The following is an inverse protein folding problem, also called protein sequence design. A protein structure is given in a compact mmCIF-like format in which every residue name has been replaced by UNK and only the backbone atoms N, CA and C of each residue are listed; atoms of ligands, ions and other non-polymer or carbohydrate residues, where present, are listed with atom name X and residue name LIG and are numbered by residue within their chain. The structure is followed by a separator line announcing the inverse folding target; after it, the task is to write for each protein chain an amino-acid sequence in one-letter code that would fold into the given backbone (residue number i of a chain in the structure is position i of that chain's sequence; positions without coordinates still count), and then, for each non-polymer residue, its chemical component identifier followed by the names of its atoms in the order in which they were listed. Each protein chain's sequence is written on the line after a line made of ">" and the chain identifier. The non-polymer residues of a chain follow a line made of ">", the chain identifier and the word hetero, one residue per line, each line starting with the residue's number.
data_IF_705882063394
#
_entry.id   IF_705882063394
#
_cell.length_a   1.000
_cell.length_b   1.000
_cell.length_c   1.000
_cell.angle_alpha   90.00
_cell.angle_beta   90.00
_cell.angle_gamma   90.00
#
_symmetry.space_group_name_H-M   'P 1'
#
loop_
_entity.id
_entity.type
_entity.pdbx_description
1 polymer ?
#
# COMPACT_ATOMS: atom_id res chain seq x y z
N UNK A 1 -91.73 24.65 -20.67
CA UNK A 1 -91.03 25.30 -21.54
C UNK A 1 -89.84 25.37 -21.18
N UNK A 2 -88.74 24.59 -21.86
CA UNK A 2 -88.55 24.78 -23.22
C UNK A 2 -87.51 25.34 -22.98
N UNK A 3 -85.91 25.53 -23.38
CA UNK A 3 -85.77 24.32 -24.66
C UNK A 3 -83.90 24.19 -24.99
N UNK A 4 -83.93 23.60 -25.80
CA UNK A 4 -82.53 22.97 -26.13
C UNK A 4 -81.67 24.28 -26.76
N UNK A 5 -80.33 23.78 -27.42
CA UNK A 5 -78.90 23.22 -27.18
C UNK A 5 -77.77 24.62 -27.90
N UNK A 6 -77.02 23.25 -28.12
CA UNK A 6 -75.16 24.16 -29.35
C UNK A 6 -73.86 24.89 -27.78
N UNK A 7 -73.05 23.81 -27.97
CA UNK A 7 -72.06 23.12 -28.15
C UNK A 7 -71.12 24.33 -28.97
N UNK A 8 -69.84 24.74 -28.43
CA UNK A 8 -68.62 24.41 -29.69
C UNK A 8 -67.11 24.56 -28.90
N UNK A 9 -66.33 23.55 -28.93
CA UNK A 9 -65.14 23.06 -28.90
C UNK A 9 -64.20 24.42 -28.87
N UNK A 10 -63.04 23.71 -27.57
CA UNK A 10 -61.63 24.39 -27.83
C UNK A 10 -61.04 23.24 -27.71
N UNK A 11 -59.96 22.69 -28.51
CA UNK A 11 -58.74 21.69 -28.43
C UNK A 11 -57.70 22.35 -27.49
N UNK A 12 -57.28 21.27 -26.49
CA UNK A 12 -55.87 21.51 -25.78
C UNK A 12 -55.48 20.72 -25.33
N UNK A 13 -53.94 19.66 -26.36
CA UNK A 13 -53.55 18.98 -26.18
C UNK A 13 -52.84 18.94 -25.12
N UNK A 14 -52.93 17.59 -23.99
CA UNK A 14 -52.01 17.21 -23.14
C UNK A 14 -51.12 16.21 -23.79
N UNK A 15 -49.75 16.50 -23.64
CA UNK A 15 -49.21 15.01 -24.15
C UNK A 15 -48.93 14.24 -22.21
N UNK A 16 -49.50 13.30 -22.72
CA UNK A 16 -48.96 11.94 -21.47
C UNK A 16 -48.49 10.87 -22.57
N UNK A 17 -47.25 10.73 -21.46
CA UNK A 17 -45.88 10.12 -22.38
C UNK A 17 -46.58 8.76 -21.66
N UNK A 18 -46.82 8.22 -22.59
CA UNK A 18 -47.09 6.31 -22.28
C UNK A 18 -46.31 5.20 -22.24
N UNK A 19 -46.08 4.46 -21.14
CA UNK A 19 -45.08 3.40 -21.77
C UNK A 19 -44.59 2.41 -22.26
N UNK A 20 -44.31 2.42 -23.64
CA UNK A 20 -44.65 1.44 -24.42
C UNK A 20 -44.02 0.02 -23.59
N UNK A 21 -44.36 -0.55 -23.13
CA UNK A 21 -43.91 -2.24 -23.13
C UNK A 21 -43.67 -3.06 -24.85
N UNK A 22 -42.89 -3.26 -24.96
CA UNK A 22 -42.48 -4.09 -25.92
C UNK A 22 -43.06 -5.60 -25.56
N UNK A 23 -44.38 -5.98 -26.78
CA UNK A 23 -44.58 -7.12 -26.83
C UNK A 23 -44.13 -8.86 -26.68
N UNK A 24 -44.34 -9.68 -26.32
CA UNK A 24 -43.95 -11.18 -25.81
C UNK A 24 -43.51 -12.02 -26.95
N UNK A 25 -43.40 -12.35 -28.34
CA UNK A 25 -42.85 -13.12 -29.00
C UNK A 25 -42.36 -12.61 -29.98
N UNK A 26 -40.96 -13.00 -30.20
CA UNK A 26 -39.86 -13.43 -30.93
C UNK A 26 -38.74 -14.02 -30.83
N UNK A 27 -38.72 -15.41 -29.73
CA UNK A 27 -37.38 -16.33 -29.89
C UNK A 27 -36.73 -16.35 -30.84
N UNK A 28 -35.71 -14.86 -31.40
CA UNK A 28 -34.68 -15.02 -32.28
C UNK A 28 -33.64 -15.62 -31.55
N UNK A 29 -32.91 -16.66 -32.18
CA UNK A 29 -31.90 -17.38 -31.07
C UNK A 29 -30.81 -16.50 -30.89
N UNK A 30 -30.39 -16.20 -29.83
CA UNK A 30 -29.46 -14.99 -29.51
C UNK A 30 -28.34 -15.53 -29.96
N UNK A 31 -27.29 -15.28 -31.15
CA UNK A 31 -26.32 -15.07 -31.79
C UNK A 31 -25.62 -14.83 -30.89
N UNK A 32 -24.54 -15.80 -29.84
CA UNK A 32 -23.30 -15.53 -29.78
C UNK A 32 -22.54 -14.86 -30.52
N UNK A 33 -22.43 -13.56 -30.65
CA UNK A 33 -20.97 -12.79 -31.03
C UNK A 33 -20.09 -13.32 -30.95
N UNK A 34 -19.15 -15.12 -30.75
CA UNK A 34 -17.80 -15.29 -30.97
C UNK A 34 -17.19 -14.69 -31.37
N UNK A 35 -16.68 -13.42 -30.78
CA UNK A 35 -15.32 -13.01 -31.20
C UNK A 35 -14.31 -13.57 -30.34
N UNK A 36 -13.25 -14.60 -30.76
CA UNK A 36 -12.53 -15.52 -29.92
C UNK A 36 -11.78 -14.21 -29.11
N UNK A 37 -11.93 -14.27 -27.98
CA UNK A 37 -10.15 -13.74 -27.12
C UNK A 37 -9.66 -14.79 -26.96
N UNK A 38 -8.30 -15.32 -27.28
CA UNK A 38 -7.75 -16.51 -27.47
C UNK A 38 -7.13 -17.21 -26.32
N UNK A 39 -7.27 -16.00 -25.00
CA UNK A 39 -6.40 -16.22 -23.92
C UNK A 39 -7.13 -15.60 -22.92
N UNK A 40 -7.17 -15.97 -21.71
CA UNK A 40 -6.90 -15.20 -20.31
C UNK A 40 -6.08 -16.22 -19.90
N UNK A 41 -4.68 -15.20 -19.43
CA UNK A 41 -3.85 -16.05 -18.64
C UNK A 41 -4.47 -15.68 -16.86
N UNK A 42 -4.37 -16.70 -16.06
CA UNK A 42 -4.47 -16.97 -14.43
C UNK A 42 -2.79 -17.32 -14.30
N UNK A 43 -2.27 -16.98 -13.24
CA UNK A 43 -0.70 -16.76 -13.03
C UNK A 43 -1.01 -18.68 -13.09
N UNK A 44 -0.48 -19.24 -14.35
CA UNK A 44 0.24 -20.64 -14.34
C UNK A 44 -1.33 -21.37 -15.29
N UNK A 45 -1.88 -21.02 -15.60
CA UNK A 45 -3.24 -21.49 -16.51
C UNK A 45 -4.21 -20.77 -17.67
N UNK A 46 -3.94 -21.38 -19.00
CA UNK A 46 -4.89 -20.72 -20.19
C UNK A 46 -5.95 -20.78 -19.78
N UNK A 47 -7.30 -20.47 -19.73
CA UNK A 47 -8.52 -20.87 -19.81
C UNK A 47 -9.10 -19.88 -20.98
N UNK A 48 -10.34 -20.24 -22.08
CA UNK A 48 -11.27 -19.65 -22.95
C UNK A 48 -12.51 -18.79 -22.11
N UNK A 49 -12.04 -17.41 -22.60
CA UNK A 49 -13.11 -16.60 -22.23
C UNK A 49 -14.23 -16.47 -23.50
N UNK A 50 -15.74 -16.42 -23.09
CA UNK A 50 -16.72 -15.92 -23.71
C UNK A 50 -17.07 -14.44 -23.39
N UNK A 51 -17.95 -13.80 -25.34
CA UNK A 51 -18.13 -12.89 -25.26
C UNK A 51 -19.92 -12.79 -25.06
N UNK A 52 -20.53 -12.39 -23.88
CA UNK A 52 -22.17 -12.52 -23.54
C UNK A 52 -22.53 -11.00 -23.90
N UNK A 53 -23.11 -10.32 -24.40
CA UNK A 53 -23.79 -9.22 -24.55
C UNK A 53 -22.06 -7.88 -24.90
N UNK A 54 -21.00 -8.47 -24.81
CA UNK A 54 -19.91 -7.70 -25.29
C UNK A 54 -19.45 -7.65 -24.20
N UNK A 55 -19.87 -8.32 -22.94
CA UNK A 55 -19.19 -8.51 -22.04
C UNK A 55 -17.64 -9.98 -22.10
N UNK A 56 -16.79 -9.65 -21.31
CA UNK A 56 -15.80 -11.03 -21.19
C UNK A 56 -16.55 -11.39 -20.18
N UNK A 57 -16.60 -12.62 -20.14
CA UNK A 57 -17.28 -14.13 -19.13
C UNK A 57 -16.05 -15.44 -19.41
N UNK A 58 -15.67 -15.40 -17.84
CA UNK A 58 -14.93 -16.73 -17.78
C UNK A 58 -15.13 -18.05 -16.71
N UNK A 59 -15.15 -19.01 -17.00
CA UNK A 59 -15.46 -20.16 -16.25
C UNK A 59 -14.86 -19.67 -14.44
N UNK A 60 -16.38 -19.99 -13.46
CA UNK A 60 -16.54 -19.14 -12.76
C UNK A 60 -15.41 -20.27 -11.45
N UNK A 61 -15.71 -21.63 -11.51
CA UNK A 61 -14.46 -22.73 -11.40
C UNK A 61 -12.97 -21.81 -11.40
N UNK A 62 -12.70 -21.87 -12.44
CA UNK A 62 -11.54 -21.59 -12.88
C UNK A 62 -10.77 -20.49 -12.13
N UNK A 63 -11.69 -19.40 -12.20
CA UNK A 63 -11.52 -18.18 -11.72
C UNK A 63 -11.37 -18.47 -10.17
N UNK A 64 -12.63 -18.85 -9.76
CA UNK A 64 -12.50 -19.26 -8.02
C UNK A 64 -11.37 -20.05 -7.27
N UNK A 65 -10.72 -20.84 -7.95
CA UNK A 65 -9.64 -21.60 -7.30
C UNK A 65 -8.70 -20.87 -7.62
N UNK A 66 -8.12 -20.20 -8.73
CA UNK A 66 -7.42 -19.42 -8.97
C UNK A 66 -7.12 -18.53 -7.73
N UNK A 67 -7.70 -17.81 -7.12
CA UNK A 67 -7.89 -17.10 -6.33
C UNK A 67 -8.50 -17.42 -4.92
N UNK A 68 -7.68 -18.92 -4.70
CA UNK A 68 -8.08 -19.54 -3.36
C UNK A 68 -9.38 -19.65 -2.86
N UNK A 69 -10.65 -19.79 -3.34
CA UNK A 69 -11.98 -19.97 -3.06
C UNK A 69 -12.72 -21.30 -3.32
N UNK A 70 -12.93 -21.39 -2.63
CA UNK A 70 -13.28 -23.11 -2.51
C UNK A 70 -15.01 -22.97 -3.18
N UNK A 71 -15.44 -23.74 -4.20
CA UNK A 71 -16.44 -23.87 -4.63
C UNK A 71 -17.13 -25.11 -4.75
N UNK A 72 -18.74 -24.78 -4.21
CA UNK A 72 -19.49 -25.80 -4.00
C UNK A 72 -20.52 -25.43 -4.21
N UNK A 73 -21.69 -26.92 -5.09
CA UNK A 73 -23.18 -26.31 -5.39
C UNK A 73 -23.79 -27.14 -4.27
N UNK A 74 -24.82 -26.29 -3.90
CA UNK A 74 -25.79 -26.82 -3.18
C UNK A 74 -27.26 -27.84 -3.70
N UNK A 75 -27.67 -28.76 -2.90
CA UNK A 75 -29.11 -28.75 -3.89
C UNK A 75 -30.01 -27.97 -3.77
N UNK A 76 -29.96 -27.19 -3.33
CA UNK A 76 -31.22 -26.10 -4.36
C UNK A 76 -30.87 -25.20 -5.29
N UNK A 77 -29.45 -25.85 -6.23
CA UNK A 77 -28.57 -24.72 -7.39
C UNK A 77 -28.41 -23.94 -6.96
N UNK A 78 -28.21 -23.46 -5.95
CA UNK A 78 -27.25 -22.31 -6.10
C UNK A 78 -25.65 -22.58 -5.77
N UNK A 79 -24.61 -22.53 -6.59
CA UNK A 79 -23.62 -22.44 -6.56
C UNK A 79 -22.82 -21.18 -5.37
N UNK A 80 -21.86 -21.88 -4.11
CA UNK A 80 -21.42 -21.26 -2.93
C UNK A 80 -20.13 -21.41 -3.24
N UNK A 81 -19.64 -19.76 -3.34
CA UNK A 81 -18.49 -19.29 -2.92
C UNK A 81 -17.85 -19.23 -1.39
N UNK A 82 -16.56 -19.66 -0.93
CA UNK A 82 -16.27 -19.52 0.34
C UNK A 82 -14.43 -19.08 0.10
N UNK A 83 -14.11 -18.21 1.30
CA UNK A 83 -13.05 -17.53 1.68
C UNK A 83 -12.93 -17.16 2.40
N UNK A 84 -12.46 -17.78 3.57
CA UNK A 84 -12.12 -17.66 5.37
C UNK A 84 -13.89 -17.08 5.84
N UNK A 85 -14.51 -15.96 6.30
CA UNK A 85 -15.45 -16.06 6.87
C UNK A 85 -16.56 -15.74 5.82
N UNK A 86 -15.71 -15.13 4.77
CA UNK A 86 -16.80 -14.91 3.12
C UNK A 86 -17.16 -15.77 3.06
N UNK A 87 -18.71 -15.53 2.21
CA UNK A 87 -19.58 -16.29 1.57
C UNK A 87 -20.29 -15.68 0.51
N UNK A 88 -20.01 -16.31 -0.85
CA UNK A 88 -21.17 -15.72 -1.83
C UNK A 88 -21.95 -16.83 -2.50
N UNK A 89 -23.32 -16.13 -2.85
CA UNK A 89 -24.29 -17.18 -3.41
C UNK A 89 -24.48 -16.92 -4.94
N UNK A 90 -24.89 -17.73 -5.48
CA UNK A 90 -25.40 -16.91 -7.19
C UNK A 90 -26.22 -18.62 -7.54
N UNK A 91 -26.70 -18.44 -9.01
CA UNK A 91 -27.60 -19.22 -8.98
C UNK A 91 -27.28 -18.83 -10.75
N UNK A 92 -27.25 -20.29 -11.72
CA UNK A 92 -27.48 -19.97 -13.26
C UNK A 92 -28.54 -19.41 -13.44
N UNK A 93 -28.69 -18.42 -14.87
CA UNK A 93 -29.76 -17.53 -15.41
C UNK A 93 -29.91 -16.42 -14.55
N UNK A 94 -29.52 -16.41 -13.60
CA UNK A 94 -29.46 -14.95 -12.67
C UNK A 94 -28.57 -13.77 -13.07
N UNK A 95 -28.92 -12.59 -12.62
CA UNK A 95 -28.10 -11.00 -12.81
C UNK A 95 -27.41 -10.83 -11.03
N UNK A 96 -27.64 -11.88 -10.82
CA UNK A 96 -27.45 -11.60 -9.30
C UNK A 96 -26.19 -12.35 -8.41
N UNK A 97 -25.16 -12.10 -7.68
CA UNK A 97 -24.10 -12.45 -6.39
C UNK A 97 -24.84 -12.06 -5.07
N UNK A 98 -25.12 -12.71 -4.75
CA UNK A 98 -25.33 -12.57 -3.36
C UNK A 98 -24.16 -12.87 -2.19
N UNK A 99 -24.26 -11.31 -1.41
CA UNK A 99 -22.66 -11.61 -0.04
C UNK A 99 -24.03 -11.44 1.20
N UNK A 100 -24.20 -12.30 1.70
CA UNK A 100 -25.33 -12.67 2.94
C UNK A 100 -26.44 -11.84 2.76
N UNK A 101 -26.96 -10.82 3.09
CA UNK A 101 -28.30 -10.00 2.64
C UNK A 101 -27.89 -9.16 1.79
N UNK A 102 -26.75 -8.60 1.21
CA UNK A 102 -26.44 -7.87 -0.05
C UNK A 102 -26.34 -8.63 -1.15
N UNK A 103 -27.20 -8.09 -2.27
CA UNK A 103 -27.38 -8.41 -3.79
C UNK A 103 -26.42 -7.52 -4.69
N UNK A 104 -25.64 -8.13 -5.42
CA UNK A 104 -24.91 -7.47 -6.36
C UNK A 104 -25.61 -7.50 -7.62
N UNK A 105 -26.04 -6.58 -8.42
CA UNK A 105 -26.14 -6.85 -10.13
C UNK A 105 -25.04 -7.29 -11.00
N UNK A 106 -24.92 -8.26 -11.31
CA UNK A 106 -24.25 -8.60 -12.73
C UNK A 106 -24.89 -7.68 -14.23
N UNK A 107 -24.02 -7.12 -14.74
CA UNK A 107 -23.99 -6.52 -15.99
C UNK A 107 -24.76 -7.90 -16.82
N UNK A 108 -24.42 -8.77 -16.80
CA UNK A 108 -24.93 -9.98 -17.76
C UNK A 108 -24.77 -11.17 -16.73
N UNK A 109 -26.04 -12.41 -17.34
CA UNK A 109 -26.53 -12.72 -16.84
C UNK A 109 -25.24 -14.23 -16.39
N UNK A 110 -25.37 -14.85 -15.39
CA UNK A 110 -24.76 -15.84 -15.07
C UNK A 110 -24.86 -17.40 -15.94
N UNK A 111 -23.77 -17.88 -17.33
CA UNK A 111 -24.66 -19.02 -17.95
C UNK A 111 -24.16 -19.99 -17.78
N UNK A 112 -24.56 -21.19 -17.70
CA UNK A 112 -24.55 -22.37 -17.92
C UNK A 112 -24.01 -23.17 -19.07
N UNK A 113 -22.88 -23.33 -19.94
CA UNK A 113 -22.28 -23.47 -20.90
C UNK A 113 -21.75 -25.11 -21.04
N UNK A 114 -22.13 -25.94 -21.33
CA UNK A 114 -21.40 -27.30 -21.60
C UNK A 114 -20.95 -27.45 -20.29
N UNK A 115 -22.09 -27.55 -19.11
CA UNK A 115 -21.50 -28.04 -17.52
C UNK A 115 -20.31 -26.93 -16.84
N UNK A 116 -20.53 -25.87 -17.44
CA UNK A 116 -19.31 -25.03 -16.87
C UNK A 116 -20.27 -23.12 -16.82
N UNK A 117 -20.15 -22.92 -15.93
CA UNK A 117 -20.78 -21.82 -15.66
C UNK A 117 -19.84 -20.70 -15.48
N UNK A 118 -20.27 -19.85 -16.55
CA UNK A 118 -19.88 -18.61 -17.15
C UNK A 118 -20.18 -17.20 -16.28
N UNK A 119 -19.24 -16.45 -15.70
CA UNK A 119 -19.85 -15.47 -15.24
C UNK A 119 -19.04 -13.84 -15.58
N UNK A 120 -19.57 -12.66 -15.65
CA UNK A 120 -18.56 -11.57 -15.75
C UNK A 120 -17.28 -11.43 -15.01
N UNK A 121 -16.26 -11.56 -16.21
CA UNK A 121 -14.76 -11.41 -15.45
C UNK A 121 -14.65 -10.26 -14.58
N UNK A 122 -14.65 -8.89 -14.71
CA UNK A 122 -14.29 -8.25 -14.16
C UNK A 122 -15.77 -7.85 -12.90
N UNK A 123 -16.76 -8.19 -13.00
CA UNK A 123 -17.91 -7.79 -12.18
C UNK A 123 -17.56 -9.11 -10.65
N UNK A 124 -16.94 -10.21 -10.94
CA UNK A 124 -17.07 -11.49 -10.52
C UNK A 124 -15.40 -11.26 -10.12
N UNK A 125 -14.65 -11.11 -10.50
CA UNK A 125 -13.28 -10.85 -10.14
C UNK A 125 -13.20 -9.81 -8.81
N UNK A 126 -14.00 -8.43 -9.00
CA UNK A 126 -13.73 -7.33 -7.86
C UNK A 126 -14.68 -7.86 -6.39
N UNK A 127 -15.84 -8.45 -6.65
CA UNK A 127 -16.11 -9.57 -5.58
C UNK A 127 -15.47 -10.45 -5.26
N UNK A 128 -14.53 -11.15 -5.51
CA UNK A 128 -13.70 -12.39 -5.09
C UNK A 128 -12.33 -11.64 -4.37
N UNK A 129 -11.79 -10.00 -4.47
CA UNK A 129 -10.87 -9.67 -4.03
C UNK A 129 -9.73 -9.43 -4.87
N UNK A 130 -10.41 -9.13 -5.99
CA UNK A 130 -9.20 -9.20 -7.22
C UNK A 130 -9.68 -7.71 -8.51
N UNK A 131 -8.53 -7.22 -8.81
CA UNK A 131 -8.64 -6.57 -9.94
C UNK A 131 -8.66 -7.29 -11.17
N UNK A 132 -9.01 -6.24 -12.77
CA UNK A 132 -8.85 -6.91 -13.99
C UNK A 132 -7.88 -5.63 -14.56
N UNK A 133 -7.11 -6.30 -15.27
CA UNK A 133 -6.23 -4.98 -16.31
C UNK A 133 -5.80 -5.43 -17.47
N UNK A 134 -6.24 -4.38 -18.12
CA UNK A 134 -6.23 -4.90 -20.21
C UNK A 134 -5.11 -4.76 -20.17
N UNK A 135 -4.34 -6.24 -21.32
CA UNK A 135 -2.98 -5.43 -21.88
C UNK A 135 -3.52 -6.08 -23.54
N UNK A 136 -3.39 -4.69 -23.64
CA UNK A 136 -3.93 -3.83 -25.21
C UNK A 136 -3.08 -4.74 -26.49
N UNK A 137 -1.64 -5.19 -25.84
CA UNK A 137 -0.80 -5.89 -26.79
C UNK A 137 -0.75 -6.73 -27.03
N UNK A 138 -1.14 -8.04 -26.05
CA UNK A 138 -2.05 -9.39 -25.55
C UNK A 138 -3.61 -9.76 -26.02
N UNK A 139 -3.95 -8.98 -26.25
CA UNK A 139 -5.81 -8.75 -25.90
C UNK A 139 -5.82 -9.39 -24.57
N UNK A 140 -5.86 -9.25 -24.03
CA UNK A 140 -5.27 -10.43 -22.57
C UNK A 140 -5.88 -9.51 -21.36
N UNK A 141 -6.82 -10.19 -20.80
CA UNK A 141 -7.22 -9.21 -19.62
C UNK A 141 -5.89 -10.32 -18.39
N UNK A 142 -5.75 -9.51 -17.50
CA UNK A 142 -4.59 -10.08 -16.16
C UNK A 142 -5.53 -9.81 -15.40
N UNK A 143 -5.59 -11.14 -13.84
CA UNK A 143 -5.98 -11.03 -12.87
C UNK A 143 -4.78 -10.82 -11.92
N UNK A 144 -5.25 -9.73 -11.17
CA UNK A 144 -4.38 -9.41 -10.07
C UNK A 144 -5.25 -9.77 -8.74
N UNK A 145 -4.82 -10.57 -8.03
CA UNK A 145 -5.28 -10.67 -6.84
C UNK A 145 -5.42 -9.69 -5.43
N UNK A 146 -6.29 -8.99 -4.93
CA UNK A 146 -6.05 -8.15 -4.31
C UNK A 146 -5.89 -9.17 -2.62
N UNK A 147 -4.46 -8.79 -2.50
CA UNK A 147 -3.99 -9.64 -1.02
C UNK A 147 -5.11 -9.46 -0.29
N UNK A 148 -5.74 -10.88 0.36
CA UNK A 148 -6.39 -10.99 0.90
C UNK A 148 -6.37 -12.27 2.43
N UNK A 149 -5.22 -11.72 2.70
CA UNK A 149 -5.47 -11.58 4.34
C UNK A 149 -5.87 -10.01 4.74
N UNK A 150 -5.52 -9.87 5.87
CA UNK A 150 -5.70 -8.58 6.32
C UNK A 150 -5.25 -7.34 5.55
N UNK A 151 -6.02 -6.55 4.68
CA UNK A 151 -5.14 -5.91 3.86
C UNK A 151 -4.88 -4.57 5.19
N UNK A 152 -3.84 -4.98 5.84
CA UNK A 152 -3.19 -4.28 6.42
C UNK A 152 -3.17 -3.15 5.20
N UNK A 153 -3.07 -1.92 5.64
CA UNK A 153 -2.94 -0.64 4.41
C UNK A 153 -1.05 -0.83 4.50
N UNK A 154 -0.33 -1.73 3.03
CA UNK A 154 0.60 -1.52 2.78
C UNK A 154 1.18 -0.28 1.96
N UNK A 155 1.82 0.50 2.38
CA UNK A 155 2.69 1.97 1.92
C UNK A 155 4.33 1.61 1.87
N UNK A 156 4.32 1.85 0.92
CA UNK A 156 5.89 1.70 -0.15
C UNK A 156 6.58 3.03 -0.59
N UNK A 157 7.85 3.30 -0.17
CA UNK A 157 8.36 4.44 -0.47
C UNK A 157 9.86 4.12 -1.13
N UNK A 158 9.82 4.69 -2.15
CA UNK A 158 11.31 4.23 -3.35
C UNK A 158 11.61 5.67 -3.98
N UNK A 159 11.07 7.30 -3.22
CA UNK A 159 11.74 7.84 -3.41
C UNK A 159 12.04 8.34 -5.04
N UNK A 160 11.19 7.97 -5.77
CA UNK A 160 11.43 8.00 -7.27
C UNK A 160 11.18 9.16 -7.83
N UNK A 161 9.90 9.80 -7.57
CA UNK A 161 9.48 11.03 -7.76
C UNK A 161 9.79 12.56 -6.52
N UNK A 162 9.83 12.36 -5.28
CA UNK A 162 10.12 13.53 -4.67
C UNK A 162 10.28 12.87 -3.38
N UNK A 163 10.29 13.50 -2.26
CA UNK A 163 10.40 13.15 -0.78
C UNK A 163 9.20 12.00 -0.50
N UNK A 164 8.39 12.37 -1.00
CA UNK A 164 7.38 11.29 -0.85
C UNK A 164 6.41 11.53 0.43
N UNK A 165 6.75 13.20 1.61
CA UNK A 165 6.08 13.39 2.29
C UNK A 165 7.10 12.62 3.40
N UNK A 166 8.05 12.25 3.37
CA UNK A 166 9.29 12.10 4.54
C UNK A 166 9.79 13.52 4.51
N UNK A 167 10.19 13.90 6.14
CA UNK A 167 10.81 14.91 6.01
C UNK A 167 12.03 14.23 7.25
N UNK A 168 12.84 15.37 7.62
CA UNK A 168 14.32 14.69 8.45
C UNK A 168 14.54 16.02 9.68
N UNK A 169 15.18 15.34 10.35
CA UNK A 169 15.73 16.14 11.45
C UNK A 169 17.10 15.95 12.17
N UNK A 170 17.82 16.65 12.98
CA UNK A 170 19.05 16.45 13.18
C UNK A 170 18.65 16.90 14.97
N UNK A 171 18.90 16.16 15.53
CA UNK A 171 19.57 16.01 17.24
C UNK A 171 20.44 15.74 17.98
N UNK A 172 20.95 15.94 19.08
CA UNK A 172 22.16 15.65 20.34
C UNK A 172 23.36 16.65 19.80
N UNK A 173 23.22 17.86 19.29
CA UNK A 173 23.70 19.04 18.89
C UNK A 173 23.69 20.43 19.83
N UNK A 174 24.56 21.25 19.67
CA UNK A 174 24.32 22.39 20.33
C UNK A 174 23.19 23.41 19.61
N UNK A 175 22.22 24.11 20.47
CA UNK A 175 21.08 24.59 19.45
C UNK A 175 21.92 25.89 18.65
N UNK A 176 23.54 26.42 18.77
CA UNK A 176 23.82 27.71 18.16
C UNK A 176 24.81 26.90 17.35
N UNK A 177 25.14 25.53 16.86
CA UNK A 177 26.06 25.03 16.08
C UNK A 177 26.09 25.78 14.77
N UNK A 178 27.49 25.90 14.04
CA UNK A 178 27.81 26.24 13.17
C UNK A 178 27.72 25.55 12.14
N UNK A 179 26.81 25.69 11.31
CA UNK A 179 26.63 24.94 9.75
C UNK A 179 27.66 24.51 9.34
N UNK A 180 28.69 24.96 8.77
CA UNK A 180 30.18 24.66 8.93
C UNK A 180 30.77 23.33 9.53
N UNK A 181 30.31 23.22 11.14
CA UNK A 181 30.99 22.64 11.94
C UNK A 181 30.45 21.21 11.63
N UNK A 182 29.23 20.87 11.42
CA UNK A 182 27.97 19.60 11.34
C UNK A 182 27.91 19.41 10.31
N UNK A 183 28.23 20.41 9.55
CA UNK A 183 27.71 19.84 7.54
C UNK A 183 26.60 18.93 7.28
N UNK A 184 25.49 19.34 8.07
CA UNK A 184 24.18 18.84 7.76
C UNK A 184 23.33 18.95 6.76
N UNK A 185 22.94 17.58 6.06
CA UNK A 185 22.54 17.70 4.68
C UNK A 185 21.03 16.62 4.73
N UNK A 186 20.69 17.09 3.68
CA UNK A 186 18.96 16.35 3.61
C UNK A 186 18.26 16.45 2.45
N UNK A 187 17.88 15.27 1.57
CA UNK A 187 16.98 15.39 0.49
C UNK A 187 16.91 14.18 -0.42
N UNK A 188 16.19 14.18 -1.25
CA UNK A 188 16.32 12.24 -1.82
C UNK A 188 17.11 12.71 -3.21
N UNK A 189 17.62 11.62 -3.56
CA UNK A 189 19.17 11.64 -4.21
C UNK A 189 19.22 10.09 -5.14
N UNK A 190 20.13 10.37 -5.74
CA UNK A 190 20.97 9.25 -6.81
C UNK A 190 21.61 8.16 -5.60
N UNK A 191 21.47 6.70 -5.32
CA UNK A 191 22.26 5.83 -4.52
C UNK A 191 23.40 5.42 -5.85
N UNK A 192 24.49 5.83 -5.66
CA UNK A 192 25.20 4.73 -6.65
C UNK A 192 25.50 3.89 -6.00
N UNK A 193 25.14 2.45 -6.11
CA UNK A 193 25.32 1.22 -5.95
C UNK A 193 26.39 0.45 -6.53
N UNK A 194 27.21 -0.74 -5.97
CA UNK A 194 28.85 -1.36 -7.06
C UNK A 194 27.87 -1.82 -8.23
N UNK A 195 28.96 -1.90 -9.32
CA UNK A 195 28.61 -2.06 -10.74
C UNK A 195 28.16 -1.52 -11.30
N UNK A 196 27.87 0.08 -10.76
CA UNK A 196 26.90 1.13 -11.71
C UNK A 196 25.65 0.39 -11.75
N UNK A 197 25.01 0.26 -11.07
CA UNK A 197 23.63 0.27 -10.57
C UNK A 197 23.31 1.42 -9.50
N UNK A 198 22.08 2.17 -10.11
CA UNK A 198 21.34 3.12 -9.19
C UNK A 198 20.37 2.70 -8.75
N UNK A 199 19.95 3.61 -7.71
CA UNK A 199 18.46 3.70 -7.42
C UNK A 199 18.32 5.01 -6.62
N UNK A 200 17.07 4.99 -6.02
CA UNK A 200 17.04 6.91 -5.64
C UNK A 200 16.20 6.07 -3.41
N UNK A 201 17.12 7.50 -3.32
CA UNK A 201 16.81 7.38 -1.66
C UNK A 201 16.90 8.26 -0.86
N UNK A 202 16.00 8.73 0.07
CA UNK A 202 16.20 10.33 1.06
C UNK A 202 17.68 10.00 1.94
N UNK A 203 18.67 11.07 1.46
CA UNK A 203 20.15 11.25 1.90
C UNK A 203 19.72 11.80 3.27
N UNK A 204 20.48 11.51 4.39
CA UNK A 204 21.19 12.19 5.78
C UNK A 204 22.49 12.28 5.78
N UNK A 205 23.23 13.14 5.54
CA UNK A 205 24.67 13.75 5.99
C UNK A 205 24.92 14.44 6.89
N UNK A 206 25.87 14.26 7.96
CA UNK A 206 26.15 14.94 8.97
C UNK A 206 27.63 14.81 9.91
N UNK A 207 28.64 15.58 10.32
CA UNK A 207 29.69 15.66 10.75
C UNK A 207 29.24 15.30 12.06
N UNK A 208 29.46 14.59 12.88
CA UNK A 208 29.55 14.29 14.61
C UNK A 208 30.88 15.04 14.70
N UNK A 209 30.33 16.12 15.77
CA UNK A 209 31.75 16.44 16.65
C UNK A 209 31.51 16.55 18.12
N UNK A 210 30.71 15.71 18.76
CA UNK A 210 29.74 15.62 19.90
C UNK A 210 29.74 14.53 20.92
N UNK A 211 30.53 13.07 20.02
CA UNK A 211 30.10 11.52 20.21
C UNK A 211 28.78 11.17 20.00
N UNK A 212 28.11 12.19 19.83
CA UNK A 212 26.40 12.15 20.06
C UNK A 212 26.08 12.97 18.68
N UNK A 213 25.40 12.61 17.73
CA UNK A 213 24.49 12.84 16.57
C UNK A 213 23.70 11.76 16.10
N UNK A 214 22.49 12.55 16.47
CA UNK A 214 21.27 11.29 16.08
C UNK A 214 20.45 12.31 14.41
N UNK A 215 20.69 11.78 13.47
CA UNK A 215 20.07 12.19 12.35
C UNK A 215 18.56 11.17 11.64
N UNK A 216 18.03 11.98 11.47
CA UNK A 216 16.21 11.00 11.18
C UNK A 216 15.72 11.39 9.92
N UNK A 217 15.14 10.65 9.80
CA UNK A 217 14.00 10.83 9.01
C UNK A 217 12.65 10.67 9.55
N UNK A 218 11.31 11.11 9.26
CA UNK A 218 10.15 10.71 10.19
C UNK A 218 9.01 11.35 8.63
N UNK A 219 7.97 10.45 8.68
CA UNK A 219 6.53 10.41 7.79
C UNK A 219 5.51 10.18 8.58
N UNK A 220 4.56 11.32 8.66
CA UNK A 220 3.48 10.64 9.30
C UNK A 220 2.21 10.03 8.59
N UNK A 221 1.55 9.02 9.52
CA UNK A 221 0.33 8.17 8.57
C UNK A 221 -0.45 8.43 9.35
N UNK A 222 -1.93 8.70 8.40
CA UNK A 222 -3.33 9.30 8.63
C UNK A 222 -4.24 8.55 8.22
N UNK A 223 -5.38 8.85 8.08
CA UNK A 223 -6.49 8.27 7.72
C UNK A 223 -6.65 8.01 5.92
N UNK A 224 -5.59 8.69 5.38
CA UNK A 224 -5.07 8.37 3.75
C UNK A 224 -4.54 6.83 3.90
N UNK A 225 -3.49 6.71 4.85
CA UNK A 225 -3.03 5.37 5.46
C UNK A 225 -3.83 4.41 5.71
N UNK A 226 -4.95 4.59 5.94
CA UNK A 226 -6.28 4.11 6.77
C UNK A 226 -5.85 3.47 8.15
N UNK A 227 -5.08 4.78 8.68
CA UNK A 227 -4.72 4.60 10.34
C UNK A 227 -5.96 5.12 10.82
N UNK A 228 -6.61 4.73 11.74
CA UNK A 228 -8.21 4.97 12.36
C UNK A 228 -7.86 5.73 14.08
N UNK A 229 -7.72 6.69 14.75
CA UNK A 229 -8.02 7.24 15.87
C UNK A 229 -8.21 6.15 16.95
N UNK A 230 -7.41 6.29 17.75
CA UNK A 230 -7.10 5.72 19.43
C UNK A 230 -7.30 4.28 19.04
N UNK A 231 -6.73 3.60 17.97
CA UNK A 231 -6.84 1.98 17.41
C UNK A 231 -5.18 1.63 17.84
N UNK A 232 -5.33 0.39 18.42
CA UNK A 232 -4.16 -0.58 18.37
C UNK A 232 -3.81 -1.19 17.28
N UNK A 233 -2.52 -1.33 17.07
CA UNK A 233 -1.78 -1.80 15.42
C UNK A 233 -0.34 -2.72 15.80
N UNK A 234 -0.70 -3.76 15.39
CA UNK A 234 0.73 -4.33 15.05
C UNK A 234 1.39 -3.38 13.83
N UNK A 235 2.68 -2.50 13.80
CA UNK A 235 3.13 -2.07 12.22
C UNK A 235 4.74 -3.11 12.17
N UNK A 236 4.41 -3.89 10.62
CA UNK A 236 5.82 -4.03 10.58
C UNK A 236 6.29 -3.06 9.52
N UNK A 237 7.67 -2.72 9.60
CA UNK A 237 7.89 -1.79 9.42
C UNK A 237 9.83 -2.81 8.59
N UNK A 238 9.98 -2.49 7.17
CA UNK A 238 11.05 -2.85 6.50
C UNK A 238 11.27 -1.10 5.37
N UNK A 239 13.29 -1.66 5.17
CA UNK A 239 13.68 -0.67 4.63
C UNK A 239 14.85 -1.47 4.23
N UNK A 240 15.31 -0.13 3.09
CA UNK A 240 16.95 -1.02 3.02
C UNK A 240 17.65 0.69 3.53
N UNK A 241 18.92 0.44 3.75
CA UNK A 241 20.12 1.55 3.73
C UNK A 241 20.76 1.33 3.14
N UNK A 242 21.28 2.38 1.96
CA UNK A 242 22.72 2.00 1.78
C UNK A 242 23.58 2.89 2.26
N UNK A 243 24.71 1.84 2.54
CA UNK A 243 25.93 2.69 2.99
C UNK A 243 27.04 1.73 3.07
N UNK A 244 28.05 2.61 2.54
CA UNK A 244 29.70 2.29 1.85
C UNK A 244 30.83 2.01 3.30
N UNK A 245 30.47 2.51 4.13
CA UNK A 245 31.31 2.00 5.92
C UNK A 245 31.54 0.34 5.89
N UNK A 246 32.57 -0.10 5.92
CA UNK A 246 32.73 -1.79 6.22
C UNK A 246 33.54 -1.76 7.56
N UNK A 247 33.24 -2.93 8.18
CA UNK A 247 33.43 -3.34 9.42
C UNK A 247 35.05 -2.91 9.90
N UNK A 248 35.28 -3.35 11.16
CA UNK A 248 36.59 -3.48 12.10
C UNK A 248 37.09 -2.06 11.61
N UNK A 249 36.90 -0.66 11.56
CA UNK A 249 37.59 0.32 11.13
C UNK A 249 37.63 1.09 12.42
N UNK A 250 39.10 1.70 12.62
CA UNK A 250 38.89 2.24 13.62
C UNK A 250 38.83 3.56 13.29
N UNK A 251 38.23 4.44 14.49
CA UNK A 251 37.66 6.14 13.82
C UNK A 251 37.35 7.01 15.14
N UNK A 252 37.58 7.78 15.11
CA UNK A 252 37.26 8.80 16.11
C UNK A 252 36.14 8.67 16.84
N UNK A 253 35.98 8.55 18.52
CA UNK A 253 34.87 8.26 19.20
C UNK A 253 34.18 7.18 18.89
N UNK A 254 34.45 6.26 17.73
CA UNK A 254 34.03 4.72 17.45
C UNK A 254 34.63 4.39 16.15
N UNK A 255 34.32 3.04 15.90
CA UNK A 255 33.99 3.04 14.25
C UNK A 255 33.00 3.40 13.14
N UNK A 256 33.61 3.78 12.20
CA UNK A 256 32.61 4.62 11.43
C UNK A 256 31.11 3.67 10.79
N UNK A 257 31.44 2.60 10.92
CA UNK A 257 30.51 1.07 10.76
C UNK A 257 29.67 0.94 11.71
N UNK A 258 30.65 0.51 12.71
CA UNK A 258 29.72 -0.14 14.14
C UNK A 258 29.87 0.60 14.77
N UNK A 259 29.80 2.04 15.17
CA UNK A 259 29.32 3.01 16.65
C UNK A 259 28.39 4.01 15.81
N UNK A 260 27.95 3.81 14.29
CA UNK A 260 26.86 4.53 14.02
C UNK A 260 25.67 3.41 14.07
N UNK A 261 24.66 4.12 15.34
CA UNK A 261 23.36 2.63 15.54
C UNK A 261 21.98 3.38 14.66
N UNK A 262 21.54 2.16 14.03
CA UNK A 262 20.17 1.99 13.14
C UNK A 262 18.93 1.81 14.34
N UNK A 263 18.08 3.09 14.64
CA UNK A 263 17.08 2.83 15.45
C UNK A 263 15.69 3.38 14.39
N UNK A 264 14.74 2.86 14.89
CA UNK A 264 13.67 2.99 14.36
C UNK A 264 12.35 3.26 15.26
N UNK A 265 10.90 3.86 14.95
CA UNK A 265 10.06 3.52 15.82
C UNK A 265 8.49 4.17 15.03
N UNK A 266 7.50 3.43 15.46
CA UNK A 266 6.39 3.18 15.08
C UNK A 266 5.51 4.49 16.51
N UNK A 267 5.42 5.31 16.50
CA UNK A 267 5.02 6.32 18.11
C UNK A 267 3.65 7.10 17.51
N UNK A 268 3.22 7.64 18.87
CA UNK A 268 1.90 8.13 18.35
C UNK A 268 1.76 9.59 18.28
N UNK A 269 2.83 10.22 18.77
CA UNK A 269 3.82 11.90 18.99
C UNK A 269 4.50 12.44 18.15
N UNK A 270 4.77 13.01 17.25
CA UNK A 270 4.94 13.85 16.89
C UNK A 270 6.69 13.73 17.06
N UNK A 271 7.00 13.56 15.81
CA UNK A 271 8.48 13.64 16.02
C UNK A 271 9.07 15.36 16.28
N UNK A 272 9.78 15.19 17.22
CA UNK A 272 10.65 17.26 17.26
C UNK A 272 11.96 17.49 17.75
N UNK A 273 12.27 17.84 17.10
CA UNK A 273 13.63 18.36 17.96
C UNK A 273 13.29 20.01 18.23
N UNK A 274 13.84 19.82 19.78
CA UNK A 274 13.74 20.91 21.07
C UNK A 274 14.72 21.21 21.72
N UNK A 275 14.81 22.23 22.17
CA UNK A 275 16.08 22.86 22.75
C UNK A 275 15.95 21.97 24.48
N UNK A 276 17.06 21.58 24.69
CA UNK A 276 17.26 20.91 26.29
C UNK A 276 17.97 22.14 26.75
N UNK A 277 17.30 22.32 27.94
CA UNK A 277 18.90 23.26 28.61
C UNK A 277 19.48 22.15 29.59
N UNK A 278 19.50 21.06 29.50
CA UNK A 278 20.27 20.08 30.75
C UNK A 278 21.45 19.43 30.13
N UNK A 279 22.48 20.12 29.56
CA UNK A 279 23.83 19.35 29.05
C UNK A 279 24.66 19.84 30.24
N UNK A 280 25.53 18.42 30.59
CA UNK A 280 26.43 18.96 31.79
C UNK A 280 27.97 19.69 31.47
N UNK A 281 27.61 20.79 30.06
CA UNK A 281 28.45 21.55 29.83
C UNK A 281 27.82 23.58 30.24
N UNK A 282 26.82 23.19 30.18
CA UNK A 282 25.86 24.66 30.40
C UNK A 282 25.33 24.78 28.85
N UNK A 283 26.33 24.28 27.96
CA UNK A 283 25.43 24.68 26.76
C UNK A 283 24.00 23.84 26.32
N UNK A 284 23.21 24.98 25.77
CA UNK A 284 21.34 24.16 25.43
C UNK A 284 22.35 23.54 24.29
N UNK A 285 21.35 22.06 24.18
CA UNK A 285 21.53 21.24 23.01
C UNK A 285 20.29 21.18 22.93
N UNK A 286 19.99 20.57 21.25
CA UNK A 286 18.92 20.03 20.60
C UNK A 286 18.88 18.97 20.73
N UNK A 287 17.40 18.48 21.34
CA UNK A 287 17.44 17.20 22.10
C UNK A 287 15.91 16.43 21.12
N UNK A 288 15.54 15.24 20.81
CA UNK A 288 14.70 14.73 20.19
C UNK A 288 13.64 14.69 21.24
N UNK A 289 12.42 14.97 21.32
CA UNK A 289 11.23 14.89 22.33
C UNK A 289 10.68 13.37 22.44
N UNK A 290 11.13 11.93 22.12
CA UNK A 290 11.06 11.31 21.92
C UNK A 290 11.88 10.26 22.50
N UNK A 291 12.41 9.32 23.47
CA UNK A 291 13.00 8.27 23.92
C UNK A 291 13.71 7.51 22.90
N UNK A 292 14.77 7.33 22.60
CA UNK A 292 15.21 6.58 21.10
C UNK A 292 16.87 6.00 21.95
N UNK A 293 16.48 5.92 23.57
CA UNK A 293 17.84 5.76 24.27
C UNK A 293 19.00 6.35 23.60
N UNK A 294 20.45 5.81 23.84
CA UNK A 294 21.64 6.14 23.59
C UNK A 294 22.35 5.30 22.87
N UNK A 295 23.50 5.68 21.77
CA UNK A 295 23.88 4.94 21.10
C UNK A 295 23.62 3.87 20.90
N UNK A 296 24.07 2.64 21.53
CA UNK A 296 24.14 1.27 21.29
C UNK A 296 22.80 0.60 22.27
N UNK A 297 22.23 1.23 23.01
CA UNK A 297 21.02 0.64 23.62
C UNK A 297 19.56 1.72 23.04
N UNK A 298 18.74 1.11 22.77
CA UNK A 298 17.50 1.68 22.55
C UNK A 298 16.71 2.04 23.35
N UNK A 299 15.69 2.72 23.08
CA UNK A 299 15.01 3.64 23.98
C UNK A 299 13.68 3.29 24.15
N UNK A 300 12.47 3.75 24.54
CA UNK A 300 10.99 2.95 24.86
C UNK A 300 10.59 3.75 23.18
N UNK A 301 10.85 4.65 22.71
CA UNK A 301 9.99 5.35 21.45
C UNK A 301 10.81 4.60 20.11
N UNK A 302 12.08 4.28 20.44
CA UNK A 302 13.06 3.85 19.08
C UNK A 302 13.57 3.01 19.99
N UNK A 303 13.65 1.56 18.74
CA UNK A 303 14.28 0.51 18.59
C UNK A 303 15.48 0.48 18.02
N UNK A 304 16.77 -0.42 18.86
CA UNK A 304 17.92 0.05 18.21
C UNK A 304 17.42 -1.70 17.45
N UNK A 305 18.01 -1.58 15.68
CA UNK A 305 18.33 -2.61 14.99
C UNK A 305 19.14 -3.17 14.64
N UNK A 306 20.30 -2.44 14.84
CA UNK A 306 21.58 -2.96 14.34
C UNK A 306 23.03 -1.25 13.96
N UNK A 307 23.31 -1.79 13.27
CA UNK A 307 24.67 -0.69 13.33
C UNK A 307 24.65 -0.55 11.35
N UNK A 308 25.54 0.60 10.91
CA UNK A 308 25.44 0.84 9.54
C UNK A 308 26.61 0.29 8.63
N UNK A 309 27.16 -0.93 9.17
CA UNK A 309 28.38 -1.51 8.80
C UNK A 309 27.79 -2.50 7.44
N UNK A 310 28.04 -2.31 6.08
CA UNK A 310 27.62 -2.88 4.84
C UNK A 310 27.64 -4.17 4.84
N UNK A 311 26.69 -5.12 3.96
CA UNK A 311 27.10 -6.59 4.14
C UNK A 311 28.21 -7.17 4.00
N UNK A 312 29.28 -6.41 2.90
CA UNK A 312 30.26 -6.56 2.03
C UNK A 312 31.42 -5.80 2.41
N UNK A 313 31.89 -6.12 3.31
CA UNK A 313 32.88 -4.83 4.38
C UNK A 313 33.85 -4.56 3.41
N UNK A 314 34.39 -5.12 2.61
CA UNK A 314 35.55 -5.07 1.88
C UNK A 314 35.06 -4.26 -0.04
N UNK A 315 34.13 -4.33 -0.34
CA UNK A 315 33.30 -3.91 -1.27
C UNK A 315 33.61 -2.44 -1.67
N UNK A 316 33.77 -1.87 -2.82
CA UNK A 316 33.68 -0.88 -3.04
C UNK A 316 32.28 -0.20 -2.85
N UNK A 317 32.19 0.70 -2.84
CA UNK A 317 30.91 1.98 -3.23
C UNK A 317 29.70 1.12 -2.11
N UNK A 318 28.26 2.22 -2.59
CA UNK A 318 27.28 1.38 -1.42
C UNK A 318 26.81 0.53 -1.59
N UNK A 319 26.33 -0.51 -0.52
CA UNK A 319 25.27 -1.38 -0.39
C UNK A 319 24.38 -1.27 0.02
N UNK A 320 22.91 -2.13 -0.22
CA UNK A 320 21.88 -2.16 0.02
C UNK A 320 22.16 -2.51 1.41
N UNK A 321 21.80 -2.44 2.66
CA UNK A 321 21.52 -3.35 4.14
C UNK A 321 19.97 -2.93 4.43
N UNK A 322 19.61 -4.60 4.39
CA UNK A 322 18.23 -4.59 5.12
C UNK A 322 17.64 -4.90 6.17
N UNK A 323 16.80 -4.14 6.75
CA UNK A 323 16.32 -4.03 8.17
C UNK A 323 14.80 -4.08 7.93
N UNK A 324 14.16 -5.03 9.43
CA UNK A 324 12.84 -5.26 9.00
C UNK A 324 12.36 -5.04 10.49
N UNK A 325 11.21 -5.01 11.47
CA UNK A 325 10.80 -4.97 12.02
C UNK A 325 9.60 -4.72 12.48
N UNK A 326 8.77 -5.28 13.77
CA UNK A 326 7.29 -4.75 14.22
C UNK A 326 7.62 -4.49 15.17
N UNK A 327 6.22 -3.43 15.24
CA UNK A 327 5.80 -2.37 16.28
C UNK A 327 4.29 -2.33 16.61
N UNK A 328 4.09 -2.52 18.16
CA UNK A 328 2.93 -2.41 18.52
C UNK A 328 2.39 -1.24 19.21
N UNK A 329 1.55 -0.44 18.54
CA UNK A 329 1.58 1.01 18.81
C UNK A 329 -0.21 1.19 19.12
N UNK A 330 -0.79 2.50 19.70
CA UNK A 330 -1.86 2.74 19.53
C UNK A 330 -1.90 4.18 19.27
N UNK A 331 -2.49 4.31 17.96
CA UNK A 331 -2.70 5.68 17.22
C UNK A 331 -3.03 6.60 18.13
N UNK A 332 -3.15 8.33 17.81
CA UNK A 332 -3.63 9.08 18.84
C UNK A 332 -5.14 9.10 18.38
N UNK A 333 -5.73 10.30 19.25
CA UNK A 333 -6.90 10.70 19.50
C UNK A 333 -7.03 11.47 17.45
N UNK A 334 -5.95 11.70 17.51
CA UNK A 334 -6.45 12.36 15.51
C UNK A 334 -6.33 11.35 14.73
N UNK A 335 -6.09 10.10 14.90
CA UNK A 335 -5.56 8.65 14.14
C UNK A 335 -4.41 9.18 13.01
N UNK A 336 -3.66 9.85 13.69
CA UNK A 336 -2.08 9.56 13.47
C UNK A 336 -0.76 8.60 14.13
N UNK A 337 0.03 8.36 13.18
CA UNK A 337 1.25 7.85 13.90
C UNK A 337 2.07 7.97 13.05
N UNK A 338 3.28 8.30 13.76
CA UNK A 338 4.40 8.79 12.96
C UNK A 338 5.89 7.47 12.83
N UNK A 339 6.30 7.54 11.66
CA UNK A 339 7.56 6.38 11.34
C UNK A 339 8.59 7.25 11.51
N UNK A 340 9.42 6.86 12.85
CA UNK A 340 10.87 7.44 12.39
C UNK A 340 11.77 6.23 11.87
N UNK A 341 12.99 6.87 11.18
CA UNK A 341 14.11 5.63 11.42
C UNK A 341 15.24 6.79 11.00
N UNK A 342 16.20 6.47 12.07
CA UNK A 342 17.25 7.33 11.98
C UNK A 342 18.52 6.34 12.87
N UNK A 343 19.38 7.18 12.95
CA UNK A 343 20.72 6.51 12.93
C UNK A 343 21.67 7.99 14.32
N UNK A 344 22.09 6.91 15.63
CA UNK A 344 22.51 7.19 16.52
C UNK A 344 24.25 7.45 16.72
N UNK A 345 24.83 8.69 16.26
CA UNK A 345 26.12 7.98 16.34
C UNK A 345 26.82 8.58 17.16
N UNK A 346 27.95 7.65 17.84
CA UNK A 346 28.85 7.65 18.65
C UNK A 346 30.10 7.76 17.77
N UNK A 347 30.44 7.53 16.38
CA UNK A 347 31.80 8.05 15.65
C UNK A 347 31.67 9.24 14.95
N UNK A 348 32.90 10.08 15.72
CA UNK A 348 33.11 11.53 15.12
C UNK A 348 33.89 11.43 13.72
N UNK A 349 32.59 11.71 12.61
CA UNK A 349 33.39 11.69 10.89
C UNK A 349 31.68 12.40 10.91
N UNK A 350 32.22 12.53 9.37
CA UNK A 350 31.65 12.52 8.74
C UNK A 350 30.70 11.46 7.92
N UNK A 351 29.00 11.52 8.34
CA UNK A 351 28.54 10.06 7.40
C UNK A 351 27.50 10.49 6.86
N UNK A 352 27.60 9.76 5.89
CA UNK A 352 26.47 9.79 4.52
C UNK A 352 25.71 8.45 4.44
N UNK A 353 24.60 8.51 4.63
CA UNK A 353 23.27 7.29 4.51
C UNK A 353 22.25 7.89 3.76
N UNK A 354 21.59 6.89 2.98
CA UNK A 354 20.48 6.92 2.31
C UNK A 354 19.70 5.90 2.45
N UNK A 355 18.26 5.73 2.65
CA UNK A 355 17.35 5.39 3.15
C UNK A 355 16.66 4.96 2.10
N UNK A 356 15.94 3.84 1.62
CA UNK A 356 14.99 3.62 0.57
C UNK A 356 14.42 2.20 0.52
N UNK A 357 13.51 2.02 -0.43
CA UNK A 357 12.45 0.34 -0.15
C UNK A 357 12.00 0.93 1.02
N UNK A 358 11.15 1.46 1.41
CA UNK A 358 10.52 1.58 3.14
C UNK A 358 8.98 0.84 2.63
N UNK A 359 8.98 0.05 3.15
CA UNK A 359 7.43 -0.69 3.39
C UNK A 359 6.74 -0.69 4.91
N UNK A 360 5.30 -0.68 4.70
CA UNK A 360 4.74 0.01 6.11
C UNK A 360 3.31 -0.59 5.81
N UNK A 361 3.16 -1.77 6.73
CA UNK A 361 2.04 -2.65 6.96
C UNK A 361 1.54 -2.39 8.28
N UNK A 362 0.06 -2.48 8.27
CA UNK A 362 -0.71 -2.40 9.42
C UNK A 362 -1.78 -3.62 9.86
N UNK A 363 -1.38 -4.38 11.19
CA UNK A 363 -2.05 -6.03 10.72
C UNK A 363 -3.03 -5.43 12.39
#
# INVERSE_FOLDING_TARGET
>A
MTHKPMITAVLGTMLLAAAVFPNPAALAADTLSSQPITAFTLAHKNSTALIVKGYATVPLKDLASSLGWQITLKPNGFYELKKGTTVLTLKPNETQILQGKQATVLPVPVRLVNQRLYVPVRAVTQLLGAETIWEASTKTIKIVAKNSGSIAPQVQYTFTKDTEGWTSGFADLPVDHGQADYQLNSGVGVIPLAAGATTRGFMLSGMNRSDDLFMFITRTLSSTEGVKPNTNYTVSLSFDMATSEGGEQMGVGGSPAQSVYVKAGIVNTAPKVIADDVSSTGTPHLALNLDKGIQSVGGKDLLLLGNVEKPTPEAAGYELKHFEQEFTVRSNASGKLYVIIGTDSGYEGLTSLYYTNIDISFH
#
